data_IF_021682885631
#
_entry.id   IF_021682885631
#
_cell.length_a   1.000
_cell.length_b   1.000
_cell.length_c   1.000
_cell.angle_alpha   90.00
_cell.angle_beta   90.00
_cell.angle_gamma   90.00
#
_symmetry.space_group_name_H-M   'P 1'
#
loop_
_entity.id
_entity.type
_entity.pdbx_description
1 polymer ?
#
# COMPACT_ATOMS: atom_id res chain seq x y z
N UNK A 1 -23.76 -36.32 29.07
CA UNK A 1 -24.94 -36.22 28.57
C UNK A 1 -24.76 -35.16 27.29
N UNK A 2 -25.10 -35.32 26.23
CA UNK A 2 -24.76 -34.46 25.10
C UNK A 2 -26.26 -34.51 24.95
N UNK A 3 -26.97 -33.26 24.72
CA UNK A 3 -28.09 -32.45 24.32
C UNK A 3 -27.70 -32.03 23.09
N UNK A 4 -28.18 -32.32 22.10
CA UNK A 4 -28.27 -31.71 20.54
C UNK A 4 -29.42 -32.74 20.12
N UNK A 5 -30.20 -31.59 19.77
CA UNK A 5 -31.22 -31.50 18.36
C UNK A 5 -32.23 -30.24 18.90
N UNK A 6 -31.59 -29.23 18.56
CA UNK A 6 -32.44 -28.27 17.89
C UNK A 6 -32.02 -27.85 16.56
N UNK A 7 -30.81 -28.06 16.05
CA UNK A 7 -30.36 -28.12 14.31
C UNK A 7 -31.11 -28.57 13.47
N UNK A 8 -31.28 -29.95 13.51
CA UNK A 8 -32.47 -31.13 13.03
C UNK A 8 -34.00 -30.43 12.62
N UNK A 9 -34.25 -29.34 13.46
CA UNK A 9 -36.27 -29.11 13.54
C UNK A 9 -35.62 -28.21 12.62
N UNK A 10 -34.75 -27.05 12.68
CA UNK A 10 -34.63 -25.97 11.30
C UNK A 10 -34.48 -26.14 10.22
N UNK A 11 -33.27 -27.40 10.13
CA UNK A 11 -33.16 -28.10 8.18
C UNK A 11 -34.54 -28.79 7.86
N UNK A 12 -35.21 -28.91 8.92
CA UNK A 12 -36.46 -30.04 7.92
C UNK A 12 -37.40 -28.84 7.88
N UNK A 13 -37.40 -27.85 8.78
CA UNK A 13 -38.57 -26.75 8.14
C UNK A 13 -38.15 -25.56 6.73
N UNK A 14 -36.77 -25.45 6.91
CA UNK A 14 -35.85 -24.87 5.76
C UNK A 14 -36.24 -26.10 4.95
N UNK A 15 -36.18 -27.09 4.61
CA UNK A 15 -36.46 -28.48 3.57
C UNK A 15 -37.59 -28.04 3.24
N UNK A 16 -38.66 -28.26 4.21
CA UNK A 16 -39.84 -28.36 3.68
C UNK A 16 -40.24 -27.00 2.79
N UNK A 17 -39.54 -25.82 3.64
CA UNK A 17 -39.95 -24.82 2.48
C UNK A 17 -39.70 -24.63 1.22
N UNK A 18 -38.23 -25.41 0.88
CA UNK A 18 -37.84 -25.12 -0.31
C UNK A 18 -38.54 -26.63 -1.52
N UNK A 19 -38.91 -27.29 -0.83
CA UNK A 19 -39.65 -28.18 -1.39
C UNK A 19 -41.57 -27.46 -1.85
N UNK A 20 -41.98 -27.04 -1.31
CA UNK A 20 -43.56 -26.58 -1.09
C UNK A 20 -42.92 -25.25 -2.17
N UNK A 21 -42.36 -24.17 -1.92
CA UNK A 21 -42.10 -22.60 -2.61
C UNK A 21 -40.73 -22.73 -3.60
N UNK A 22 -40.74 -23.69 -4.70
CA UNK A 22 -39.49 -23.82 -5.85
C UNK A 22 -39.26 -22.39 -6.30
N UNK A 23 -40.69 -21.57 -6.55
CA UNK A 23 -40.60 -20.84 -6.90
C UNK A 23 -39.61 -19.00 -6.62
N UNK A 24 -40.39 -19.44 -5.64
CA UNK A 24 -39.83 -18.63 -4.39
C UNK A 24 -38.11 -18.43 -4.29
N UNK A 25 -37.72 -19.36 -3.89
CA UNK A 25 -36.46 -20.47 -3.39
C UNK A 25 -35.72 -20.01 -5.16
N UNK A 26 -36.04 -20.34 -6.08
CA UNK A 26 -35.36 -19.88 -7.47
C UNK A 26 -35.47 -18.34 -7.86
N UNK A 27 -36.26 -17.95 -7.15
CA UNK A 27 -36.05 -15.74 -7.49
C UNK A 27 -35.32 -15.43 -6.21
N UNK A 28 -35.08 -15.96 -5.14
CA UNK A 28 -34.64 -15.63 -4.28
C UNK A 28 -32.69 -15.93 -4.65
N UNK A 29 -32.51 -17.68 -5.36
CA UNK A 29 -31.53 -17.97 -5.61
C UNK A 29 -31.19 -16.74 -6.56
N UNK A 30 -31.67 -16.71 -8.34
CA UNK A 30 -31.96 -15.45 -8.87
C UNK A 30 -31.35 -14.46 -7.95
N UNK A 31 -31.67 -13.77 -7.58
CA UNK A 31 -31.60 -12.83 -6.68
C UNK A 31 -30.56 -12.09 -6.00
N UNK A 32 -30.10 -13.21 -4.90
CA UNK A 32 -28.78 -13.45 -4.59
C UNK A 32 -27.65 -13.36 -5.19
N UNK A 33 -27.94 -14.29 -6.80
CA UNK A 33 -26.62 -14.02 -7.52
C UNK A 33 -26.42 -12.92 -8.36
N UNK A 34 -27.59 -12.48 -8.53
CA UNK A 34 -27.84 -10.53 -9.02
C UNK A 34 -27.04 -9.44 -8.47
N UNK A 35 -27.61 -9.74 -6.75
CA UNK A 35 -26.65 -9.38 -5.86
C UNK A 35 -25.15 -9.18 -5.70
N UNK A 36 -24.93 -10.46 -5.94
CA UNK A 36 -23.35 -10.78 -5.68
C UNK A 36 -22.52 -10.43 -7.04
N UNK A 37 -23.38 -10.58 -7.88
CA UNK A 37 -22.37 -10.12 -9.66
C UNK A 37 -22.59 -8.75 -9.11
N UNK A 38 -23.55 -8.48 -8.95
CA UNK A 38 -23.19 -6.41 -8.95
C UNK A 38 -22.82 -5.91 -7.45
N UNK A 39 -21.98 -6.86 -6.88
CA UNK A 39 -20.59 -6.20 -5.80
C UNK A 39 -19.53 -6.72 -6.12
N UNK A 40 -19.68 -7.73 -7.19
CA UNK A 40 -18.19 -8.31 -7.51
C UNK A 40 -17.91 -7.47 -8.68
N UNK A 41 -18.37 -7.18 -9.78
CA UNK A 41 -17.86 -6.26 -10.94
C UNK A 41 -17.67 -5.06 -10.49
N UNK A 42 -16.41 -4.18 -11.37
CA UNK A 42 -15.67 -3.38 -11.64
C UNK A 42 -15.90 -2.33 -10.71
N UNK A 43 -17.12 -2.14 -10.54
CA UNK A 43 -17.89 -1.01 -10.04
C UNK A 43 -18.78 -0.92 -8.89
N UNK A 44 -18.40 -2.01 -7.85
CA UNK A 44 -18.79 -2.44 -6.70
C UNK A 44 -18.60 -1.32 -5.50
N UNK A 45 -19.44 -0.60 -4.58
CA UNK A 45 -18.71 0.02 -3.60
C UNK A 45 -17.88 -0.43 -2.85
N UNK A 46 -17.53 -2.04 -2.84
CA UNK A 46 -16.12 -1.89 -2.51
C UNK A 46 -15.04 -1.69 -3.12
N UNK A 47 -15.08 -1.48 -4.83
CA UNK A 47 -13.93 -1.58 -5.20
C UNK A 47 -13.36 -0.05 -5.42
N UNK A 48 -14.78 1.07 -5.06
CA UNK A 48 -14.71 2.58 -4.90
C UNK A 48 -14.17 2.96 -4.00
N UNK A 49 -14.24 1.94 -2.45
CA UNK A 49 -13.78 2.63 -1.40
C UNK A 49 -11.90 2.15 -1.44
N UNK A 50 -11.64 1.23 -2.10
CA UNK A 50 -10.21 0.75 -2.46
C UNK A 50 -9.43 1.12 -3.56
N UNK A 51 -10.30 1.78 -4.47
CA UNK A 51 -9.84 2.77 -5.70
C UNK A 51 -9.81 4.22 -4.71
N UNK A 52 -10.36 4.93 -4.17
CA UNK A 52 -10.09 5.90 -3.44
C UNK A 52 -8.93 6.27 -2.53
N UNK A 53 -9.14 4.89 -1.70
CA UNK A 53 -7.57 4.43 -0.54
C UNK A 53 -6.36 4.55 -1.49
N UNK A 54 -6.29 3.62 -2.87
CA UNK A 54 -5.26 3.47 -3.55
C UNK A 54 -4.95 5.57 -4.39
N UNK A 55 -6.02 5.94 -4.72
CA UNK A 55 -5.75 7.07 -5.05
C UNK A 55 -4.74 8.14 -4.08
N UNK A 56 -5.63 7.87 -3.09
CA UNK A 56 -4.88 8.45 -2.21
C UNK A 56 -3.44 8.38 -1.47
N UNK A 57 -3.48 7.65 -1.62
CA UNK A 57 -1.52 6.52 -1.04
C UNK A 57 -0.97 6.85 -2.57
N UNK A 58 -1.61 6.89 -3.19
CA UNK A 58 -0.25 7.45 -4.71
C UNK A 58 -0.26 9.09 -4.73
N UNK A 59 -1.13 9.70 -4.36
CA UNK A 59 -1.40 11.18 -4.55
C UNK A 59 -0.34 12.00 -3.27
N UNK A 60 0.21 10.81 -1.98
CA UNK A 60 0.92 11.01 -0.88
C UNK A 60 2.26 10.40 -2.00
N UNK A 61 2.13 9.41 -2.41
CA UNK A 61 3.69 9.30 -2.92
C UNK A 61 4.20 10.14 -3.67
N UNK A 62 3.08 10.93 -4.89
CA UNK A 62 3.14 11.67 -5.85
C UNK A 62 4.28 13.00 -4.93
N UNK A 63 3.38 13.64 -4.15
CA UNK A 63 3.87 14.66 -3.16
C UNK A 63 5.09 14.33 -2.52
N UNK A 64 5.65 13.68 -2.40
CA UNK A 64 6.77 13.25 -1.23
C UNK A 64 8.13 13.42 -2.40
N UNK A 65 7.79 12.59 -3.74
CA UNK A 65 8.39 12.46 -4.68
C UNK A 65 8.64 13.93 -5.95
N UNK A 66 7.78 14.19 -5.56
CA UNK A 66 7.71 16.00 -6.06
C UNK A 66 9.06 16.77 -5.19
N UNK A 67 8.81 16.22 -3.93
CA UNK A 67 9.35 17.33 -2.74
C UNK A 67 11.08 17.01 -2.68
N UNK A 68 11.69 15.57 -3.01
CA UNK A 68 12.73 14.88 -3.36
C UNK A 68 12.67 15.28 -4.27
N UNK A 69 12.43 15.58 -5.47
CA UNK A 69 12.95 16.01 -6.57
C UNK A 69 13.19 17.62 -6.69
N UNK A 70 12.51 18.11 -5.85
CA UNK A 70 12.67 19.99 -5.58
C UNK A 70 13.89 20.48 -4.58
N UNK A 71 14.06 19.23 -3.53
CA UNK A 71 14.97 19.13 -2.91
C UNK A 71 16.61 18.69 -3.16
N UNK A 72 16.90 18.09 -4.32
CA UNK A 72 17.54 17.45 -5.07
C UNK A 72 18.03 18.37 -6.43
N UNK A 73 16.80 19.32 -6.62
CA UNK A 73 17.64 20.34 -7.65
C UNK A 73 18.05 20.94 -6.97
N UNK A 74 17.68 21.55 -5.95
CA UNK A 74 18.25 22.87 -5.21
C UNK A 74 19.51 22.30 -4.66
N UNK A 75 19.57 21.00 -3.94
CA UNK A 75 21.07 20.87 -4.14
C UNK A 75 22.11 20.95 -5.49
N UNK A 76 21.34 20.40 -6.84
CA UNK A 76 22.15 20.37 -7.89
C UNK A 76 22.81 21.74 -8.25
N UNK A 77 22.10 22.99 -7.77
CA UNK A 77 21.74 24.39 -7.80
C UNK A 77 22.82 24.92 -7.21
N UNK A 78 22.95 24.09 -5.65
CA UNK A 78 24.01 24.54 -4.61
C UNK A 78 25.21 24.21 -5.20
N UNK A 79 25.01 22.99 -5.53
CA UNK A 79 26.72 22.76 -5.99
C UNK A 79 27.29 23.43 -7.05
N UNK A 80 26.27 23.14 -8.43
CA UNK A 80 27.17 24.15 -9.44
C UNK A 80 27.44 25.77 -9.18
N UNK A 81 26.47 26.30 -7.85
CA UNK A 81 27.39 27.67 -8.01
C UNK A 81 28.57 28.40 -6.93
N UNK A 82 28.90 27.09 -7.05
CA UNK A 82 30.64 27.25 -7.07
C UNK A 82 31.39 25.84 -6.73
N UNK A 83 31.96 26.00 -7.16
CA UNK A 83 33.72 25.00 -7.59
C UNK A 83 34.12 24.43 -6.18
N UNK A 84 34.05 25.75 -5.12
CA UNK A 84 33.98 25.13 -3.89
C UNK A 84 33.29 24.36 -3.13
N UNK A 85 31.76 24.27 -3.99
CA UNK A 85 30.99 23.81 -2.82
C UNK A 85 30.83 22.44 -3.35
N UNK A 86 31.45 22.25 -4.64
CA UNK A 86 31.66 20.62 -4.76
C UNK A 86 32.71 20.20 -4.71
N UNK A 87 33.77 20.64 -4.39
CA UNK A 87 35.02 20.11 -4.05
C UNK A 87 34.66 19.80 -2.43
N UNK A 88 33.93 20.61 -1.38
CA UNK A 88 33.81 20.52 -0.10
C UNK A 88 33.15 18.92 -0.30
N UNK A 89 32.12 18.89 -0.77
CA UNK A 89 30.81 17.75 -0.61
C UNK A 89 31.45 16.94 -1.31
N UNK A 90 32.76 16.58 -2.49
CA UNK A 90 33.54 15.39 -2.55
C UNK A 90 34.61 15.00 -1.33
N UNK A 91 34.92 15.88 -0.68
CA UNK A 91 35.58 15.85 0.77
C UNK A 91 34.80 14.82 1.54
N UNK A 92 33.85 15.71 1.96
CA UNK A 92 33.36 15.50 2.89
C UNK A 92 32.51 14.43 3.02
N UNK A 93 31.46 14.19 1.75
CA UNK A 93 30.19 12.97 1.68
C UNK A 93 31.16 11.61 0.77
N UNK A 94 31.65 12.13 0.03
CA UNK A 94 32.83 10.95 -0.17
C UNK A 94 34.11 10.81 -0.51
N UNK A 95 34.72 11.32 0.39
CA UNK A 95 36.03 11.30 0.77
C UNK A 95 37.48 11.04 -0.31
N UNK A 96 36.61 12.12 -1.76
CA UNK A 96 37.32 12.60 -2.83
C UNK A 96 38.66 13.17 -2.47
N UNK A 97 39.91 13.17 -3.35
CA UNK A 97 41.21 13.90 -2.94
C UNK A 97 41.71 13.98 -4.17
N UNK A 98 42.41 15.45 -4.76
CA UNK A 98 43.15 15.36 -5.86
C UNK A 98 44.47 14.39 -5.49
N UNK A 99 44.88 14.24 -7.08
CA UNK A 99 46.24 12.78 -7.78
C UNK A 99 47.12 13.10 -6.73
N UNK A 100 47.56 14.31 -6.14
CA UNK A 100 48.46 14.71 -4.75
C UNK A 100 48.56 15.10 -3.88
N UNK A 101 47.29 14.69 -3.39
CA UNK A 101 46.86 14.56 -1.84
C UNK A 101 46.65 13.28 -1.24
N UNK A 102 46.72 13.36 0.39
CA UNK A 102 47.05 11.91 1.52
C UNK A 102 45.66 12.20 2.18
N UNK A 103 44.73 11.25 2.30
CA UNK A 103 44.21 11.08 3.38
C UNK A 103 44.56 10.64 4.32
N UNK A 104 44.39 11.60 5.46
CA UNK A 104 44.35 10.83 7.15
C UNK A 104 43.21 10.56 7.73
N UNK A 105 43.07 9.03 8.10
CA UNK A 105 41.49 8.77 9.04
C UNK A 105 42.10 8.95 10.34
N UNK A 106 42.12 9.46 11.07
CA UNK A 106 42.18 9.24 12.62
C UNK A 106 41.29 8.53 12.99
N UNK A 107 41.79 7.26 13.57
CA UNK A 107 41.15 6.00 14.01
C UNK A 107 41.43 6.29 15.44
N UNK A 108 40.08 6.97 16.52
CA UNK A 108 40.48 6.73 17.54
C UNK A 108 39.68 5.67 18.28
N UNK A 109 40.81 4.49 18.95
CA UNK A 109 40.32 3.33 19.74
C UNK A 109 39.81 4.06 21.01
N UNK A 110 38.70 3.77 21.89
CA UNK A 110 37.92 4.76 22.57
C UNK A 110 38.91 3.47 23.73
N UNK A 111 39.41 2.72 23.75
CA UNK A 111 39.82 1.85 24.21
C UNK A 111 41.34 2.43 25.53
N UNK A 112 41.08 3.27 26.56
CA UNK A 112 41.57 3.22 28.00
C UNK A 112 40.61 3.35 29.06
#
# INVERSE_FOLDING_TARGET
METKPEKDGLLKIVMRFIKYNKKVVLFLIVLGTLLVFASIGNKGLISRLRMESERKALEVQLKEEQQKTKDLQKDIEDLKSSDKKIEQTAREKYGMTKENETIYKILIDSTK
#
